data_IF_267138820850
#
_entry.id   IF_267138820850
#
_cell.length_a   1.000
_cell.length_b   1.000
_cell.length_c   1.000
_cell.angle_alpha   90.00
_cell.angle_beta   90.00
_cell.angle_gamma   90.00
#
_symmetry.space_group_name_H-M   'P 1'
#
loop_
_entity.id
_entity.type
_entity.pdbx_description
1 polymer ?
#
# COMPACT_ATOMS: atom_id res chain seq x y z
N UNK A 1 -16.60 -10.56 -5.12
CA UNK A 1 -17.85 -9.97 -5.57
C UNK A 1 -18.05 -8.86 -4.43
N UNK A 2 -18.04 -7.40 -4.85
CA UNK A 2 -18.61 -6.94 -4.42
C UNK A 2 -19.64 -5.94 -4.12
N UNK A 3 -20.91 -5.79 -2.74
CA UNK A 3 -21.68 -5.56 -2.84
C UNK A 3 -21.69 -3.75 -2.12
N UNK A 4 -22.37 -3.35 -2.70
CA UNK A 4 -22.79 -1.69 -2.49
C UNK A 4 -23.94 -1.68 -1.74
N UNK A 5 -23.95 -1.03 -0.17
CA UNK A 5 -25.10 -0.82 0.47
C UNK A 5 -25.20 0.28 0.78
N UNK A 6 -26.19 1.30 0.83
CA UNK A 6 -26.69 2.05 1.59
C UNK A 6 -26.93 2.07 3.21
N UNK A 7 -26.81 2.74 3.73
CA UNK A 7 -26.88 3.30 5.32
C UNK A 7 -28.62 3.69 5.60
N UNK A 8 -29.00 2.80 6.10
CA UNK A 8 -30.74 3.75 6.43
C UNK A 8 -30.91 3.44 7.48
N UNK A 9 -31.77 4.16 8.53
CA UNK A 9 -32.19 4.26 9.89
C UNK A 9 -33.93 4.00 9.94
N UNK A 10 -33.62 2.85 11.22
CA UNK A 10 -35.14 2.61 10.92
C UNK A 10 -35.38 3.65 12.41
N UNK A 11 -36.73 4.24 11.97
CA UNK A 11 -37.79 4.67 12.89
C UNK A 11 -38.15 3.42 13.72
N UNK A 12 -38.19 4.16 15.17
CA UNK A 12 -38.68 3.85 16.40
C UNK A 12 -37.92 3.14 17.14
N UNK A 13 -36.43 3.14 17.07
CA UNK A 13 -35.63 2.35 17.80
C UNK A 13 -34.88 3.30 18.60
N UNK A 14 -35.71 3.45 20.06
CA UNK A 14 -35.31 4.35 21.31
C UNK A 14 -34.14 3.67 21.78
N UNK A 15 -33.89 2.58 21.83
CA UNK A 15 -32.15 2.21 22.30
C UNK A 15 -31.21 1.31 21.13
N UNK A 16 -30.22 1.14 21.23
CA UNK A 16 -29.06 0.93 20.43
C UNK A 16 -28.84 1.35 18.96
N UNK A 17 -28.42 1.30 18.08
CA UNK A 17 -28.15 1.53 16.43
C UNK A 17 -29.15 1.54 15.77
N UNK A 18 -29.60 2.94 15.58
CA UNK A 18 -30.84 2.71 14.34
C UNK A 18 -29.94 2.66 13.04
N UNK A 19 -29.25 2.32 12.43
CA UNK A 19 -28.61 1.96 11.40
C UNK A 19 -28.79 0.90 10.78
N UNK A 20 -29.10 1.23 9.86
CA UNK A 20 -29.23 -0.62 9.14
C UNK A 20 -29.09 -0.74 7.34
N UNK A 21 -28.72 -1.47 6.99
CA UNK A 21 -28.22 -1.78 5.70
C UNK A 21 -29.52 -2.55 4.49
N UNK A 22 -30.40 -2.30 3.61
CA UNK A 22 -31.45 -2.89 3.08
C UNK A 22 -30.67 -4.41 2.49
N UNK A 23 -31.14 -5.29 2.02
CA UNK A 23 -31.45 -6.96 1.79
C UNK A 23 -31.61 -7.65 2.84
N UNK A 24 -31.58 -7.20 4.01
CA UNK A 24 -31.86 -8.22 5.16
C UNK A 24 -30.51 -8.59 5.47
N UNK A 25 -30.60 -9.52 6.52
CA UNK A 25 -29.40 -9.98 7.58
C UNK A 25 -28.50 -10.83 6.81
N UNK A 26 -28.92 -11.50 5.20
CA UNK A 26 -27.88 -12.61 4.67
C UNK A 26 -26.82 -12.01 4.59
N UNK A 27 -26.80 -10.93 3.54
CA UNK A 27 -24.79 -10.04 3.35
C UNK A 27 -24.51 -9.52 4.60
N UNK A 28 -24.80 -9.54 5.61
CA UNK A 28 -24.33 -9.36 6.92
C UNK A 28 -23.35 -10.66 7.63
N UNK A 29 -24.21 -11.54 7.33
CA UNK A 29 -23.34 -12.93 7.67
C UNK A 29 -22.65 -13.71 6.76
N UNK A 30 -22.96 -13.62 5.66
CA UNK A 30 -22.07 -14.40 4.48
C UNK A 30 -20.95 -13.66 4.39
N UNK A 31 -20.92 -12.11 3.74
CA UNK A 31 -19.58 -11.42 3.84
C UNK A 31 -18.62 -11.81 4.68
N UNK A 32 -17.35 -12.03 4.04
CA UNK A 32 -16.08 -12.13 4.53
C UNK A 32 -15.24 -10.75 4.99
N UNK A 33 -15.60 -9.76 4.30
CA UNK A 33 -15.32 -8.38 4.97
C UNK A 33 -16.53 -7.15 4.95
N UNK A 34 -17.21 -6.69 5.74
CA UNK A 34 -17.21 -5.35 6.18
C UNK A 34 -16.90 -4.24 5.89
N UNK A 35 -16.87 -3.50 5.39
CA UNK A 35 -16.36 -1.73 5.31
C UNK A 35 -17.71 -1.02 5.87
N UNK A 36 -17.29 0.12 6.65
CA UNK A 36 -18.14 1.31 6.60
C UNK A 36 -17.25 2.49 6.58
N UNK A 37 -18.00 3.06 5.35
CA UNK A 37 -17.37 4.30 4.73
C UNK A 37 -18.28 5.53 5.29
N UNK A 38 -17.97 6.28 5.31
CA UNK A 38 -18.09 7.36 6.13
C UNK A 38 -17.53 9.09 5.45
N UNK A 39 -17.85 10.01 5.04
CA UNK A 39 -17.87 11.46 4.78
C UNK A 39 -17.69 12.29 6.07
N UNK A 40 -16.27 12.82 6.76
CA UNK A 40 -16.29 13.18 8.35
C UNK A 40 -16.19 14.61 7.74
N UNK A 41 -15.25 15.13 6.47
CA UNK A 41 -15.86 16.58 6.51
C UNK A 41 -15.52 16.98 4.93
N UNK A 42 -16.06 18.27 4.86
CA UNK A 42 -15.48 18.81 2.99
C UNK A 42 -14.56 19.89 3.08
N UNK A 43 -13.69 19.14 2.07
CA UNK A 43 -12.14 19.88 2.03
C UNK A 43 -12.69 21.13 0.85
N UNK A 44 -12.58 22.35 0.87
CA UNK A 44 -12.75 23.59 0.39
C UNK A 44 -11.20 24.26 -0.46
N UNK A 45 -10.95 25.19 -1.10
CA UNK A 45 -10.31 25.22 -1.76
C UNK A 45 -11.08 27.21 -1.80
N UNK A 46 -10.81 28.06 -1.44
CA UNK A 46 -11.82 28.93 -1.03
C UNK A 46 -12.96 28.84 -0.60
N UNK A 47 -13.88 29.13 -1.86
CA UNK A 47 -15.84 28.96 -1.49
C UNK A 47 -16.44 27.34 -2.00
N UNK A 48 -15.44 26.50 -2.85
CA UNK A 48 -15.93 25.53 -3.44
C UNK A 48 -15.11 24.30 -2.69
N UNK A 49 -16.13 23.45 -3.16
CA UNK A 49 -15.69 22.21 -2.19
C UNK A 49 -15.03 21.31 -2.97
N UNK A 50 -13.62 20.86 -2.80
CA UNK A 50 -12.56 20.18 -4.05
C UNK A 50 -12.98 18.86 -3.51
N UNK A 51 -12.76 18.71 -2.27
CA UNK A 51 -12.86 17.06 -1.94
C UNK A 51 -13.19 16.77 -0.62
N UNK A 52 -13.51 15.71 -0.64
CA UNK A 52 -14.15 15.30 1.32
C UNK A 52 -12.76 14.03 1.87
N UNK A 53 -12.50 14.60 2.88
CA UNK A 53 -11.90 13.84 4.06
C UNK A 53 -12.79 12.29 3.87
N UNK A 54 -12.85 11.13 4.45
CA UNK A 54 -13.32 10.09 4.25
C UNK A 54 -12.82 9.19 5.25
N UNK A 55 -13.33 8.37 6.41
CA UNK A 55 -12.73 7.72 7.20
C UNK A 55 -13.86 5.76 6.83
N UNK A 56 -13.11 5.23 6.87
CA UNK A 56 -13.25 3.70 6.35
C UNK A 56 -13.09 2.79 7.99
N UNK A 57 -13.61 1.99 7.91
CA UNK A 57 -13.57 1.55 9.19
C UNK A 57 -14.41 -0.27 8.81
N UNK A 58 -13.41 -0.95 9.25
CA UNK A 58 -13.79 -2.41 9.36
C UNK A 58 -13.96 -2.84 10.44
N UNK A 59 -15.66 -3.23 9.67
CA UNK A 59 -16.44 -3.51 10.78
C UNK A 59 -16.40 -5.21 10.79
N UNK A 60 -16.37 -6.15 9.99
CA UNK A 60 -16.03 -7.16 9.83
C UNK A 60 -15.16 -8.18 9.10
N UNK A 61 -14.38 -8.90 9.25
CA UNK A 61 -13.52 -9.26 8.43
C UNK A 61 -12.94 -11.03 9.19
N UNK A 62 -13.29 -11.44 8.05
CA UNK A 62 -12.89 -13.52 8.66
C UNK A 62 -11.32 -13.73 8.45
N UNK A 63 -10.74 -13.02 7.26
CA UNK A 63 -9.66 -13.16 6.93
C UNK A 63 -8.37 -12.18 7.66
N UNK A 64 -8.57 -11.27 8.85
CA UNK A 64 -7.52 -11.12 9.14
C UNK A 64 -8.43 -9.64 10.11
N UNK A 65 -7.76 -9.21 11.78
CA UNK A 65 -8.29 -8.42 12.75
C UNK A 65 -8.92 -7.45 11.73
N UNK A 66 -10.49 -7.41 12.15
CA UNK A 66 -11.01 -6.05 12.30
C UNK A 66 -10.74 -4.95 13.12
N UNK A 67 -11.66 -4.31 13.01
CA UNK A 67 -11.86 -2.83 13.68
C UNK A 67 -10.58 -2.01 13.30
N UNK A 68 -10.06 -2.40 12.17
CA UNK A 68 -8.78 -1.30 11.75
C UNK A 68 -9.88 0.00 10.84
N UNK A 69 -9.30 1.21 10.92
CA UNK A 69 -9.42 2.26 11.03
C UNK A 69 -8.67 3.51 9.85
N UNK A 70 -9.34 4.08 8.75
CA UNK A 70 -8.22 4.57 8.03
C UNK A 70 -9.09 6.13 7.50
N UNK A 71 -8.28 6.96 7.21
CA UNK A 71 -8.75 7.94 7.11
C UNK A 71 -8.03 8.86 5.80
N UNK A 72 -8.38 9.22 4.73
CA UNK A 72 -7.88 9.96 3.54
C UNK A 72 -8.99 10.52 2.76
N UNK A 73 -8.24 11.40 1.95
CA UNK A 73 -9.08 12.64 1.20
C UNK A 73 -9.52 11.85 -0.34
N UNK A 74 -10.81 11.99 -0.71
CA UNK A 74 -11.30 11.51 -1.86
C UNK A 74 -11.12 12.90 -3.04
N UNK A 75 -10.89 13.35 -4.01
CA UNK A 75 -10.75 14.65 -4.72
C UNK A 75 -11.72 14.55 -5.35
N UNK A 76 -12.43 15.65 -5.86
CA UNK A 76 -13.65 15.18 -6.80
C UNK A 76 -13.02 15.38 -8.13
N UNK A 77 -13.25 13.82 -9.32
CA UNK A 77 -12.63 13.86 -10.34
C UNK A 77 -11.54 12.98 -10.48
N UNK A 78 -10.78 12.75 -9.91
CA UNK A 78 -9.44 11.98 -9.57
C UNK A 78 -9.49 10.76 -8.61
N UNK A 79 -10.31 10.89 -7.31
CA UNK A 79 -10.36 9.89 -6.42
C UNK A 79 -9.63 9.58 -5.75
N UNK A 80 -8.95 8.84 -4.87
CA UNK A 80 -8.16 9.05 -3.79
C UNK A 80 -6.66 9.48 -3.61
N UNK A 81 -6.68 10.44 -3.14
CA UNK A 81 -5.70 11.17 -3.02
C UNK A 81 -4.22 10.71 -2.56
N UNK A 82 -3.45 10.10 -3.36
CA UNK A 82 -2.21 9.22 -3.00
C UNK A 82 -1.26 10.29 -2.60
N UNK A 83 -0.83 11.38 -2.51
CA UNK A 83 -0.09 12.40 -2.16
C UNK A 83 -0.61 12.53 -0.97
N UNK A 84 -1.90 12.67 -0.53
CA UNK A 84 -2.36 13.52 0.97
C UNK A 84 -2.29 12.13 1.87
N UNK A 85 -1.95 10.74 1.36
CA UNK A 85 -2.02 9.55 2.36
C UNK A 85 -0.67 9.61 2.57
N UNK A 86 0.13 9.97 1.44
CA UNK A 86 1.92 9.44 1.65
C UNK A 86 1.97 10.84 2.66
N UNK A 87 1.49 11.83 2.71
CA UNK A 87 2.04 13.01 3.37
C UNK A 87 1.70 12.62 4.89
N UNK A 88 0.44 12.43 5.12
CA UNK A 88 -0.16 12.54 6.05
C UNK A 88 0.76 10.67 6.93
N UNK A 89 0.70 9.88 6.17
CA UNK A 89 1.83 8.89 7.02
C UNK A 89 3.02 9.08 7.27
N UNK A 90 3.98 9.82 6.03
CA UNK A 90 5.33 10.57 6.05
C UNK A 90 5.15 10.96 7.72
N UNK A 91 4.21 11.52 7.83
CA UNK A 91 4.67 12.37 9.02
C UNK A 91 4.45 11.87 10.30
N UNK A 92 3.62 11.01 10.14
CA UNK A 92 2.86 10.08 11.44
C UNK A 92 4.43 9.12 12.04
N UNK A 93 5.32 8.48 10.71
CA UNK A 93 6.27 8.03 10.72
C UNK A 93 7.23 8.51 10.75
N UNK A 94 7.70 9.85 10.57
CA UNK A 94 8.68 10.78 11.09
C UNK A 94 9.67 10.49 9.81
N UNK A 95 8.97 10.03 8.78
CA UNK A 95 10.21 10.10 7.23
C UNK A 95 9.44 11.38 6.97
N UNK A 96 9.02 12.42 6.75
CA UNK A 96 8.58 13.87 6.39
C UNK A 96 8.31 14.67 8.09
N UNK A 97 9.45 15.83 8.21
CA UNK A 97 9.55 16.50 9.13
C UNK A 97 8.88 18.04 8.64
N UNK A 98 8.07 18.14 10.03
CA UNK A 98 7.18 19.02 9.98
C UNK A 98 7.09 19.98 10.95
N UNK A 99 7.95 21.18 10.05
CA UNK A 99 8.17 22.93 11.20
C UNK A 99 7.09 23.50 10.76
N UNK A 100 6.36 23.80 12.12
CA UNK A 100 5.16 24.89 11.65
C UNK A 100 4.55 24.59 10.34
N UNK A 101 4.49 25.28 9.83
CA UNK A 101 3.33 25.11 8.34
C UNK A 101 3.83 24.98 7.32
N UNK A 102 5.88 24.25 7.14
CA UNK A 102 6.61 23.59 6.18
C UNK A 102 6.87 22.29 6.30
N UNK A 103 6.62 21.85 5.20
CA UNK A 103 6.98 19.98 5.31
C UNK A 103 8.54 20.51 4.84
N UNK A 104 9.12 18.99 4.95
CA UNK A 104 10.54 19.07 4.41
C UNK A 104 10.79 17.28 4.48
N UNK A 105 11.95 16.74 3.60
CA UNK A 105 12.14 15.39 3.17
C UNK A 105 13.43 15.48 3.01
N UNK A 106 14.20 14.55 3.71
CA UNK A 106 15.52 14.36 3.44
C UNK A 106 16.35 15.85 3.66
N UNK A 107 16.26 16.78 4.67
CA UNK A 107 16.76 17.79 4.33
C UNK A 107 15.90 19.14 3.25
N UNK A 108 15.24 18.55 2.59
CA UNK A 108 14.40 19.27 0.97
C UNK A 108 13.49 20.05 1.45
N UNK A 109 13.10 21.15 1.39
CA UNK A 109 11.77 21.48 1.70
C UNK A 109 10.64 21.07 0.44
N UNK A 110 9.83 20.18 0.84
CA UNK A 110 8.57 20.26 -0.27
C UNK A 110 7.94 21.23 -0.61
N UNK A 111 7.26 22.09 0.26
CA UNK A 111 6.58 22.96 0.37
C UNK A 111 6.30 23.59 1.44
N UNK A 112 5.33 24.51 1.41
CA UNK A 112 4.55 25.32 2.76
C UNK A 112 3.37 25.02 2.63
N UNK A 113 2.48 24.35 3.83
CA UNK A 113 1.20 23.79 3.79
C UNK A 113 1.04 22.79 3.17
N UNK A 114 -0.10 22.00 3.34
CA UNK A 114 -0.62 20.34 2.50
C UNK A 114 -0.71 20.41 1.32
N UNK A 115 -1.43 21.23 0.76
CA UNK A 115 -1.74 21.52 -0.57
C UNK A 115 -0.26 21.91 -1.61
N UNK A 116 0.33 22.66 -1.24
CA UNK A 116 1.77 23.11 -1.80
C UNK A 116 2.40 21.52 -1.92
N UNK A 117 2.76 20.87 -0.94
CA UNK A 117 3.48 19.94 -0.70
C UNK A 117 2.40 18.28 -1.38
N UNK A 118 1.53 18.49 -1.73
CA UNK A 118 0.63 17.43 -2.78
C UNK A 118 1.23 17.88 -3.87
N UNK A 119 1.19 19.18 -4.28
CA UNK A 119 1.53 19.66 -5.45
C UNK A 119 3.09 19.12 -6.31
N UNK A 120 3.72 19.49 -4.72
CA UNK A 120 5.20 19.36 -5.18
C UNK A 120 5.21 17.69 -5.90
N UNK A 121 4.58 16.84 -4.81
CA UNK A 121 4.64 15.58 -4.99
C UNK A 121 3.92 14.94 -6.46
N UNK A 122 2.84 15.45 -6.91
CA UNK A 122 2.05 15.45 -8.35
C UNK A 122 3.42 15.90 -9.19
N UNK A 123 4.16 16.94 -9.24
CA UNK A 123 5.12 17.09 -10.35
C UNK A 123 6.35 16.57 -10.21
N UNK A 124 6.80 16.01 -8.84
CA UNK A 124 8.16 15.50 -8.59
C UNK A 124 7.96 13.53 -8.32
N UNK A 125 7.57 12.96 -9.65
CA UNK A 125 7.46 11.47 -9.29
C UNK A 125 8.34 10.87 -8.64
N UNK A 126 9.68 11.24 -8.72
CA UNK A 126 10.43 10.33 -8.58
C UNK A 126 10.77 10.27 -6.75
N UNK A 127 10.49 11.39 -6.22
CA UNK A 127 10.29 12.12 -4.99
C UNK A 127 9.44 11.24 -4.43
N UNK A 128 8.19 10.89 -4.99
CA UNK A 128 6.87 10.30 -4.18
C UNK A 128 7.09 9.12 -4.36
N UNK A 129 8.13 8.42 -5.28
CA UNK A 129 8.11 6.93 -5.44
C UNK A 129 9.58 6.68 -4.00
N UNK A 130 10.23 7.20 -3.98
CA UNK A 130 10.83 7.11 -2.81
C UNK A 130 10.30 7.23 -1.52
N UNK A 131 10.04 8.14 -1.31
CA UNK A 131 8.87 8.53 0.12
C UNK A 131 8.18 7.35 0.41
N UNK A 132 7.08 6.73 -0.84
CA UNK A 132 6.57 5.82 -1.17
C UNK A 132 6.90 4.49 -0.34
N UNK A 133 7.95 4.45 -0.95
CA UNK A 133 9.21 3.63 -0.83
C UNK A 133 9.55 2.83 0.90
N UNK A 134 10.41 4.37 1.17
CA UNK A 134 10.19 4.09 2.62
C UNK A 134 9.73 4.18 3.78
N UNK A 135 8.18 5.10 3.36
CA UNK A 135 6.66 4.62 4.22
C UNK A 135 6.82 3.62 3.91
N UNK A 136 6.49 2.39 2.84
CA UNK A 136 6.21 1.29 3.33
C UNK A 136 7.26 0.39 3.96
N UNK A 137 8.64 0.84 3.39
CA UNK A 137 9.11 -0.19 4.87
C UNK A 137 9.26 0.32 5.94
N UNK A 138 9.00 1.52 6.51
CA UNK A 138 8.22 1.54 8.10
C UNK A 138 7.08 1.20 8.35
N UNK A 139 6.20 0.94 7.53
CA UNK A 139 5.26 -0.09 8.03
C UNK A 139 5.07 -1.75 7.76
N UNK A 140 6.92 -2.12 7.32
CA UNK A 140 6.51 -3.40 7.74
C UNK A 140 6.07 -4.27 6.13
N UNK A 141 5.56 -3.18 4.78
CA UNK A 141 4.58 -3.57 3.64
C UNK A 141 5.99 -4.63 2.91
N UNK A 142 6.96 -3.88 2.87
CA UNK A 142 7.72 -4.30 2.17
C UNK A 142 9.08 -4.97 2.74
N UNK A 143 8.99 -6.38 2.71
CA UNK A 143 10.61 -6.85 3.17
C UNK A 143 11.73 -5.97 3.13
N UNK A 144 12.96 -5.39 3.46
CA UNK A 144 14.19 -4.84 3.15
C UNK A 144 15.09 -5.86 2.43
N UNK A 145 15.20 -6.09 1.22
CA UNK A 145 15.56 -7.04 0.20
C UNK A 145 17.36 -7.07 0.75
N UNK A 146 17.67 -7.68 1.32
CA UNK A 146 19.10 -7.19 1.47
C UNK A 146 19.73 -6.70 0.39
N UNK A 147 20.49 -6.24 1.30
CA UNK A 147 21.57 -5.02 0.10
C UNK A 147 22.11 -5.86 -0.54
N UNK A 148 22.44 -6.12 -2.04
CA UNK A 148 23.29 -6.57 -2.48
C UNK A 148 24.43 -5.66 -2.61
N UNK A 149 25.02 -5.90 -1.86
CA UNK A 149 26.48 -5.43 -2.18
C UNK A 149 27.05 -5.98 -3.34
N UNK A 150 27.61 -5.21 -3.98
CA UNK A 150 28.00 -5.20 -5.56
C UNK A 150 29.37 -5.93 -5.38
N UNK A 151 29.58 -6.77 -5.90
CA UNK A 151 30.74 -7.12 -6.18
C UNK A 151 31.80 -8.77 -5.01
N UNK A 152 31.17 -9.84 -5.91
CA UNK A 152 32.00 -10.73 -5.57
C UNK A 152 31.43 -12.03 -6.02
N UNK A 153 31.50 -12.19 -7.45
CA UNK A 153 31.81 -13.35 -7.96
C UNK A 153 31.96 -13.97 -7.68
N UNK A 154 30.78 -15.51 -7.30
CA UNK A 154 31.51 -16.89 -6.30
C UNK A 154 32.86 -17.32 -7.14
N UNK A 155 33.85 -17.61 -6.65
CA UNK A 155 34.74 -18.52 -6.90
C UNK A 155 34.28 -19.63 -7.95
N UNK A 156 35.00 -19.84 -9.15
CA UNK A 156 34.81 -21.21 -9.95
C UNK A 156 35.34 -22.22 -9.20
N UNK A 157 34.85 -23.10 -8.98
CA UNK A 157 35.08 -24.33 -8.05
C UNK A 157 36.35 -24.86 -9.51
N UNK A 158 37.29 -25.36 -8.99
CA UNK A 158 38.04 -26.20 -10.79
C UNK A 158 37.33 -27.33 -10.59
N UNK A 159 36.10 -27.61 -11.50
CA UNK A 159 36.37 -28.95 -11.70
C UNK A 159 37.35 -30.02 -12.46
N UNK A 160 37.35 -31.09 -11.86
CA UNK A 160 38.55 -32.29 -11.89
C UNK A 160 38.61 -32.88 -13.21
N UNK A 161 39.76 -32.52 -13.44
CA UNK A 161 40.03 -33.26 -15.15
C UNK A 161 39.15 -34.83 -15.55
N UNK A 162 38.48 -34.83 -16.53
CA UNK A 162 37.77 -35.57 -16.94
C UNK A 162 39.04 -36.90 -17.65
N UNK A 163 39.38 -37.94 -16.56
CA UNK A 163 39.85 -39.24 -17.38
C UNK A 163 39.02 -39.69 -18.40
N UNK A 164 40.22 -39.22 -19.42
CA UNK A 164 40.48 -40.25 -20.94
C UNK A 164 40.11 -41.20 -20.91
N UNK A 165 38.96 -42.02 -21.32
CA UNK A 165 38.48 -43.50 -21.19
C UNK A 165 39.29 -43.85 -22.99
N UNK A 166 40.36 -44.41 -22.79
CA UNK A 166 40.64 -45.02 -23.59
C UNK A 166 39.69 -46.52 -24.55
N UNK A 167 39.47 -46.21 -25.82
CA UNK A 167 38.98 -47.00 -26.32
C UNK A 167 39.86 -48.32 -26.50
N UNK A 168 39.36 -50.08 -25.99
CA UNK A 168 40.27 -50.87 -25.99
C UNK A 168 39.99 -51.25 -27.62
N UNK A 169 41.57 -51.71 -28.42
CA UNK A 169 42.55 -52.10 -29.54
C UNK A 169 41.18 -53.94 -29.70
N UNK A 170 40.31 -53.32 -31.22
CA UNK A 170 40.30 -54.56 -31.71
C UNK A 170 41.57 -55.74 -32.57
N UNK A 171 41.25 -56.87 -31.16
CA UNK A 171 42.03 -58.25 -31.82
C UNK A 171 41.25 -58.68 -33.00
N UNK A 172 41.87 -58.91 -33.57
CA UNK A 172 41.65 -59.48 -35.28
C UNK A 172 42.35 -61.33 -34.70
N UNK A 173 41.11 -62.12 -34.88
CA UNK A 173 42.21 -63.47 -35.43
C UNK A 173 40.80 -64.40 -35.58
N UNK A 174 40.77 -64.74 -37.09
CA UNK A 174 41.65 -65.77 -37.89
C UNK A 174 41.09 -67.18 -37.74
N UNK A 175 39.85 -67.62 -38.55
CA UNK A 175 40.28 -68.77 -39.43
C UNK A 175 39.38 -70.07 -38.59
N UNK A 176 38.46 -70.65 -38.89
CA UNK A 176 38.96 -71.63 -40.35
C UNK A 176 37.21 -71.72 -40.46
#
# INVERSE_FOLDING_TARGET
>A
MIFINQIREKIGVMFGNPETTTGGRALKFYASVRIDIRRIAAIKDGEVVVSNRTKVKVVKNKLAAPFREAEFDIIYGEGISREGDLMDLGVAHNVIEKSGSWFSYKGERIGQGRENAKQFLKDNVDIRQQLETEVRKHLGLIKPEPAVNGGATPPVKPEPPQAVRQAPASAATRAR
#
